data_IF_346788202049
#
_entry.id   IF_346788202049
#
_cell.length_a   1.000
_cell.length_b   1.000
_cell.length_c   1.000
_cell.angle_alpha   90.00
_cell.angle_beta   90.00
_cell.angle_gamma   90.00
#
_symmetry.space_group_name_H-M   'P 1'
#
loop_
_entity.id
_entity.type
_entity.pdbx_description
1 polymer ?
#
# COMPACT_ATOMS: atom_id res chain seq x y z
N UNK A 1 12.81 -3.74 7.81
CA UNK A 1 12.68 -4.36 6.94
C UNK A 1 12.60 -5.75 7.39
N UNK A 2 11.03 -6.91 6.66
CA UNK A 2 11.01 -7.92 7.15
C UNK A 2 11.78 -8.92 5.92
N UNK A 3 12.66 -10.02 6.71
CA UNK A 3 13.21 -10.98 5.49
C UNK A 3 11.66 -11.69 5.30
N UNK A 4 11.50 -11.98 4.08
CA UNK A 4 10.70 -12.90 3.70
C UNK A 4 11.26 -14.68 3.48
N UNK A 5 10.41 -14.92 3.83
CA UNK A 5 10.95 -16.83 3.43
C UNK A 5 9.62 -17.14 2.88
N UNK A 6 9.61 -18.73 2.48
CA UNK A 6 8.44 -19.65 2.15
C UNK A 6 8.51 -20.28 3.32
N UNK A 7 7.10 -20.45 3.65
CA UNK A 7 6.65 -21.53 4.75
C UNK A 7 6.08 -22.71 4.17
N UNK A 8 5.35 -22.20 2.99
CA UNK A 8 4.48 -23.55 2.49
C UNK A 8 4.17 -23.46 0.65
N UNK A 9 4.42 -24.47 -0.19
CA UNK A 9 4.15 -24.49 -1.62
C UNK A 9 3.33 -25.55 -1.93
N UNK A 10 2.06 -25.18 -2.71
CA UNK A 10 1.44 -25.88 -3.31
C UNK A 10 1.65 -25.73 -5.16
N UNK A 11 1.68 -26.85 -5.64
CA UNK A 11 1.70 -27.22 -7.17
C UNK A 11 0.45 -27.99 -7.16
N UNK A 12 -0.76 -28.09 -7.95
CA UNK A 12 -1.14 -29.01 -8.83
C UNK A 12 -1.83 -28.32 -10.05
N UNK A 13 -2.52 -28.97 -10.86
CA UNK A 13 -3.33 -28.50 -11.76
C UNK A 13 -4.25 -27.54 -11.40
N UNK A 14 -4.22 -26.41 -10.68
CA UNK A 14 -5.64 -25.35 -10.53
C UNK A 14 -5.06 -24.90 -9.31
N UNK A 15 -5.83 -23.81 -9.04
CA UNK A 15 -6.11 -23.50 -7.69
C UNK A 15 -6.64 -24.68 -6.42
N UNK A 16 -6.10 -24.89 -5.18
CA UNK A 16 -6.65 -25.55 -4.10
C UNK A 16 -7.91 -25.32 -4.47
N UNK A 17 -8.73 -26.69 -3.90
CA UNK A 17 -10.24 -26.54 -3.53
C UNK A 17 -10.73 -26.35 -2.45
N UNK A 18 -10.38 -27.18 -1.62
CA UNK A 18 -10.83 -26.90 -0.24
C UNK A 18 -9.34 -26.22 0.84
N UNK A 19 -9.70 -25.11 1.25
CA UNK A 19 -8.67 -24.35 2.46
C UNK A 19 -8.94 -25.55 3.60
N UNK A 20 -9.37 -26.07 3.42
CA UNK A 20 -9.48 -27.02 4.86
C UNK A 20 -7.78 -27.90 4.92
N UNK A 21 -7.97 -28.61 3.54
CA UNK A 21 -7.01 -29.56 3.23
C UNK A 21 -5.36 -28.83 3.04
N UNK A 22 -5.87 -27.56 1.77
CA UNK A 22 -4.91 -26.55 2.16
C UNK A 22 -4.12 -25.82 3.25
N UNK A 23 -4.65 -25.58 3.90
CA UNK A 23 -4.14 -24.87 5.28
C UNK A 23 -3.64 -26.32 6.45
N UNK A 24 -4.31 -27.19 6.34
CA UNK A 24 -4.33 -28.26 7.39
C UNK A 24 -2.89 -27.97 8.33
N UNK A 25 -1.69 -28.61 7.51
CA UNK A 25 -0.54 -28.70 8.01
C UNK A 25 0.10 -27.06 8.51
N UNK A 26 -0.10 -26.45 7.26
CA UNK A 26 -0.21 -24.51 8.14
C UNK A 26 -0.51 -24.24 9.65
N UNK A 27 -1.95 -24.73 9.86
CA UNK A 27 -2.72 -24.48 11.38
C UNK A 27 -2.20 -25.43 12.32
N UNK A 28 -2.05 -26.46 12.09
CA UNK A 28 -1.23 -27.57 12.93
C UNK A 28 0.25 -26.84 13.63
N UNK A 29 0.73 -26.86 12.79
CA UNK A 29 2.39 -26.15 13.07
C UNK A 29 1.70 -24.76 13.51
N UNK A 30 1.33 -24.02 13.20
CA UNK A 30 1.03 -22.79 13.74
C UNK A 30 0.45 -22.86 15.21
N UNK A 31 -0.32 -23.55 15.53
CA UNK A 31 -1.11 -24.07 16.73
C UNK A 31 0.49 -24.62 17.90
N UNK A 32 1.48 -25.00 17.02
CA UNK A 32 2.18 -25.39 17.71
C UNK A 32 3.27 -24.57 18.22
N UNK A 33 3.44 -23.17 17.09
CA UNK A 33 4.34 -22.31 17.49
C UNK A 33 3.89 -21.35 18.32
N UNK A 34 2.74 -21.10 18.16
CA UNK A 34 1.93 -19.86 19.39
C UNK A 34 1.61 -20.78 20.87
N UNK A 35 1.36 -21.94 21.20
CA UNK A 35 1.73 -22.52 22.00
C UNK A 35 3.19 -22.76 23.07
N UNK A 36 4.13 -23.01 21.90
CA UNK A 36 5.57 -23.15 22.60
C UNK A 36 6.08 -21.30 22.86
N UNK A 37 6.94 -21.53 23.47
CA UNK A 37 7.78 -20.72 24.06
C UNK A 37 9.27 -20.59 23.32
N UNK A 38 9.83 -20.10 22.59
CA UNK A 38 10.49 -20.11 22.08
C UNK A 38 12.25 -19.52 22.49
N UNK A 39 12.80 -20.06 23.04
CA UNK A 39 14.00 -19.78 23.61
C UNK A 39 15.09 -19.30 22.17
N UNK A 40 15.47 -18.46 22.10
CA UNK A 40 16.90 -18.05 21.55
C UNK A 40 18.09 -17.07 22.59
N UNK A 41 18.74 -17.82 22.55
CA UNK A 41 20.27 -17.63 23.56
C UNK A 41 19.09 -17.96 24.89
N UNK A 42 19.26 -16.99 25.98
CA UNK A 42 19.14 -16.70 27.31
C UNK A 42 17.45 -16.26 27.28
N UNK A 43 16.97 -15.74 26.14
CA UNK A 43 15.90 -15.19 26.24
C UNK A 43 14.51 -15.64 25.59
N UNK A 44 13.43 -16.35 26.78
CA UNK A 44 12.50 -16.70 26.12
C UNK A 44 10.93 -15.65 25.61
N UNK A 45 10.68 -16.05 24.58
CA UNK A 45 9.71 -15.40 23.36
C UNK A 45 8.54 -15.92 23.23
N UNK A 46 7.15 -15.30 23.10
CA UNK A 46 6.29 -15.56 23.08
C UNK A 46 5.82 -15.32 21.52
N UNK A 47 5.59 -16.27 20.74
CA UNK A 47 5.45 -15.93 19.26
C UNK A 47 3.98 -15.40 19.25
N UNK A 48 3.63 -14.34 17.97
CA UNK A 48 2.00 -13.55 17.94
C UNK A 48 2.41 -13.62 16.50
N UNK A 49 0.88 -13.99 15.90
CA UNK A 49 0.58 -13.35 14.51
C UNK A 49 0.40 -12.05 14.43
N UNK A 50 1.25 -11.71 13.69
CA UNK A 50 0.62 -9.77 13.78
C UNK A 50 -0.75 -9.83 12.66
N UNK A 51 -0.45 -9.68 11.72
CA UNK A 51 -1.78 -9.67 10.40
C UNK A 51 -1.51 -11.27 9.31
N UNK A 52 -2.56 -11.59 9.09
CA UNK A 52 -2.36 -11.85 7.55
C UNK A 52 -2.83 -10.77 6.21
N UNK A 53 -1.97 -10.76 5.07
CA UNK A 53 -2.27 -10.04 4.38
C UNK A 53 -2.36 -10.58 2.61
N UNK A 54 -3.91 -10.88 2.41
CA UNK A 54 -4.22 -11.48 1.43
C UNK A 54 -4.97 -10.56 0.20
N UNK A 55 -5.31 -10.66 -1.03
CA UNK A 55 -5.73 -10.62 -1.88
C UNK A 55 -7.28 -10.82 -1.68
N UNK A 56 -8.22 -9.69 -2.32
CA UNK A 56 -9.39 -10.46 -1.32
C UNK A 56 -10.36 -11.57 -1.77
N UNK A 57 -9.72 -12.57 -3.09
CA UNK A 57 -9.84 -14.03 -3.57
C UNK A 57 -8.83 -15.09 -2.34
N UNK A 58 -8.31 -15.08 -2.12
CA UNK A 58 -7.19 -15.76 -1.18
C UNK A 58 -7.58 -15.15 -0.05
N UNK A 59 -7.95 -14.07 0.67
CA UNK A 59 -9.20 -13.77 2.13
C UNK A 59 -10.11 -14.56 2.05
N UNK A 60 -11.42 -14.20 1.16
CA UNK A 60 -12.45 -15.35 1.02
C UNK A 60 -12.20 -16.69 1.19
N UNK A 61 -11.20 -17.49 0.24
CA UNK A 61 -10.58 -18.65 0.26
C UNK A 61 -10.38 -19.49 1.87
N UNK A 62 -9.48 -18.46 2.40
CA UNK A 62 -8.59 -18.86 3.74
C UNK A 62 -9.52 -18.60 4.68
N UNK A 63 -10.64 -17.64 4.53
CA UNK A 63 -11.50 -17.51 5.78
C UNK A 63 -13.10 -18.02 5.76
N UNK A 64 -13.11 -18.66 4.57
CA UNK A 64 -14.55 -18.93 4.16
C UNK A 64 -15.70 -18.54 4.45
N UNK A 65 -15.54 -17.10 3.70
CA UNK A 65 -16.22 -16.20 3.54
C UNK A 65 -16.92 -15.94 1.90
N UNK A 66 -17.64 -15.01 1.94
CA UNK A 66 -18.38 -14.61 0.15
C UNK A 66 -17.13 -13.81 -0.31
N UNK A 67 -17.16 -14.76 -1.36
CA UNK A 67 -16.16 -13.42 -2.35
C UNK A 67 -17.13 -12.33 -2.75
N UNK A 68 -15.72 -11.50 -3.25
CA UNK A 68 -16.12 -10.14 -3.60
C UNK A 68 -16.99 -9.64 -4.91
N UNK A 69 -18.23 -10.64 -5.69
CA UNK A 69 -18.84 -10.66 -6.30
C UNK A 69 -20.21 -10.56 -5.50
N UNK A 70 -20.30 -11.20 -4.61
CA UNK A 70 -21.60 -11.41 -2.98
C UNK A 70 -22.38 -10.01 -2.93
N UNK A 71 -23.18 -10.71 -2.45
CA UNK A 71 -24.02 -9.63 -1.99
C UNK A 71 -23.55 -9.09 -0.64
N UNK A 72 -22.62 -10.05 0.54
CA UNK A 72 -21.86 -9.89 1.99
C UNK A 72 -20.92 -9.51 1.31
N UNK A 73 -20.39 -9.29 0.45
CA UNK A 73 -19.01 -9.54 0.49
C UNK A 73 -18.06 -8.80 1.29
N UNK A 74 -18.13 -7.70 2.13
CA UNK A 74 -17.40 -6.86 2.79
C UNK A 74 -17.55 -7.46 3.67
N UNK A 75 -16.11 -7.97 4.52
CA UNK A 75 -15.56 -8.66 5.60
C UNK A 75 -15.47 -7.60 7.00
N UNK A 76 -16.23 -6.46 6.59
CA UNK A 76 -15.72 -5.44 7.74
C UNK A 76 -17.02 -4.64 8.53
N UNK A 77 -17.97 -4.66 7.68
CA UNK A 77 -19.41 -4.28 7.84
C UNK A 77 -20.47 -4.58 7.11
N UNK A 78 -21.70 -4.76 7.47
CA UNK A 78 -22.66 -5.53 7.41
C UNK A 78 -23.36 -5.54 5.99
N UNK A 79 -22.49 -4.40 5.68
CA UNK A 79 -23.53 -3.79 4.13
C UNK A 79 -23.92 -4.52 3.16
N UNK A 80 -25.17 -4.40 2.92
CA UNK A 80 -25.64 -5.76 1.72
C UNK A 80 -25.29 -5.21 -0.10
N UNK A 81 -24.49 -5.08 -0.65
CA UNK A 81 -24.41 -5.05 -2.11
C UNK A 81 -25.88 -4.95 -2.88
N UNK A 82 -25.66 -4.46 -4.05
CA UNK A 82 -27.09 -4.19 -4.51
C UNK A 82 -26.21 -4.58 -6.16
N UNK A 83 -27.53 -5.09 -7.02
CA UNK A 83 -26.41 -5.31 -9.04
C UNK A 83 -27.35 -3.93 -9.52
N UNK A 84 -26.47 -3.40 -9.87
CA UNK A 84 -27.10 -2.28 -10.92
C UNK A 84 -25.76 -2.65 -12.19
N UNK A 85 -26.74 -2.69 -13.38
CA UNK A 85 -25.69 -2.74 -14.74
C UNK A 85 -24.97 -3.90 -14.81
N UNK A 86 -25.34 -5.17 -14.45
CA UNK A 86 -24.42 -6.29 -14.07
C UNK A 86 -22.86 -6.27 -12.97
N UNK A 87 -22.90 -5.06 -12.31
CA UNK A 87 -21.89 -4.68 -10.88
C UNK A 87 -22.86 -4.51 -9.99
N UNK A 88 -22.17 -5.42 -8.39
CA UNK A 88 -22.14 -5.79 -7.36
C UNK A 88 -21.71 -4.10 -6.91
N UNK A 89 -22.39 -3.31 -6.30
CA UNK A 89 -22.00 -2.21 -5.75
C UNK A 89 -22.37 -2.02 -4.18
N UNK A 90 -21.48 -1.25 -3.27
CA UNK A 90 -21.91 -1.03 -1.87
C UNK A 90 -22.15 0.56 -1.55
N UNK A 91 -23.14 1.11 -1.83
CA UNK A 91 -23.77 2.07 -1.24
C UNK A 91 -23.47 2.95 -0.24
N UNK A 92 -23.77 1.71 0.66
CA UNK A 92 -23.93 2.26 2.40
C UNK A 92 -22.69 2.55 3.13
N UNK A 93 -21.96 3.30 3.90
CA UNK A 93 -20.94 3.45 4.62
C UNK A 93 -20.51 3.50 6.14
N UNK A 94 -22.18 3.51 6.50
CA UNK A 94 -22.39 4.00 7.98
C UNK A 94 -22.88 2.22 8.51
N UNK A 95 -23.04 1.37 7.58
CA UNK A 95 -23.34 -0.10 8.05
C UNK A 95 -22.81 -0.82 9.42
N UNK A 96 -23.18 -1.66 9.98
CA UNK A 96 -22.68 -2.14 11.39
C UNK A 96 -21.11 -3.19 11.29
N UNK A 97 -20.32 -2.42 11.68
CA UNK A 97 -19.32 -3.14 11.76
C UNK A 97 -18.92 -4.71 12.25
N UNK A 98 -18.52 -5.32 11.85
CA UNK A 98 -17.87 -6.45 12.05
C UNK A 98 -16.94 -6.43 13.30
N UNK A 99 -17.08 -7.59 14.25
CA UNK A 99 -15.89 -7.61 15.17
C UNK A 99 -15.36 -9.26 15.14
N UNK A 100 -14.33 -9.55 15.53
CA UNK A 100 -13.88 -10.46 15.69
C UNK A 100 -14.74 -11.14 16.45
N UNK A 101 -15.56 -10.91 17.65
CA UNK A 101 -16.38 -12.00 18.30
C UNK A 101 -17.29 -12.24 17.50
N UNK A 102 -18.16 -11.19 16.72
CA UNK A 102 -19.07 -11.42 16.08
C UNK A 102 -19.13 -12.46 14.66
N UNK A 103 -17.65 -12.79 13.80
CA UNK A 103 -17.30 -13.63 12.83
C UNK A 103 -16.80 -14.90 13.64
N UNK A 104 -16.45 -15.39 14.82
CA UNK A 104 -16.15 -16.39 15.82
C UNK A 104 -17.44 -17.24 16.39
N UNK A 105 -18.71 -16.15 16.21
CA UNK A 105 -20.09 -16.92 16.63
C UNK A 105 -20.94 -17.04 15.90
N UNK A 106 -20.70 -16.31 13.96
CA UNK A 106 -21.41 -16.52 13.62
C UNK A 106 -23.18 -16.09 13.39
N UNK A 107 -22.16 -14.48 14.03
CA UNK A 107 -23.78 -13.81 14.03
C UNK A 107 -24.19 -13.30 12.60
N UNK A 108 -23.33 -13.27 11.72
CA UNK A 108 -23.90 -12.73 10.53
C UNK A 108 -23.47 -13.55 9.43
N UNK A 109 -24.43 -14.74 9.46
CA UNK A 109 -24.03 -16.14 8.76
C UNK A 109 -24.04 -16.09 7.31
N UNK A 110 -24.94 -14.67 6.67
CA UNK A 110 -24.70 -14.75 5.17
C UNK A 110 -23.81 -14.19 4.55
N UNK A 111 -22.26 -14.07 5.45
CA UNK A 111 -20.94 -13.68 5.29
C UNK A 111 -20.21 -14.69 5.29
N UNK A 112 -20.07 -15.95 5.79
CA UNK A 112 -19.82 -17.07 5.68
C UNK A 112 -19.91 -18.08 4.56
N UNK A 113 -18.89 -19.20 4.06
CA UNK A 113 -19.34 -20.23 2.91
C UNK A 113 -19.04 -21.59 3.73
N UNK A 114 -18.39 -21.11 5.17
CA UNK A 114 -18.21 -22.47 5.74
C UNK A 114 -17.03 -22.17 7.17
N UNK A 115 -16.56 -22.94 8.00
CA UNK A 115 -15.69 -22.41 8.75
C UNK A 115 -14.50 -22.37 8.81
N UNK A 116 -14.09 -21.34 8.59
CA UNK A 116 -12.77 -21.35 8.29
C UNK A 116 -11.52 -22.33 9.18
N UNK A 117 -10.77 -23.24 8.16
CA UNK A 117 -9.98 -24.22 9.17
C UNK A 117 -8.67 -23.68 10.20
N UNK A 118 -8.35 -21.68 9.88
CA UNK A 118 -7.62 -21.05 11.04
C UNK A 118 -8.41 -20.95 12.26
N UNK A 119 -9.74 -21.60 12.50
CA UNK A 119 -10.80 -21.25 13.63
C UNK A 119 -10.01 -22.41 14.99
N UNK A 120 -9.34 -23.38 14.45
CA UNK A 120 -8.40 -24.40 15.11
C UNK A 120 -7.85 -23.96 15.52
N UNK A 121 -6.93 -22.54 15.54
CA UNK A 121 -5.54 -22.56 15.94
C UNK A 121 -6.18 -21.66 17.39
N UNK A 122 -5.36 -21.82 18.19
CA UNK A 122 -5.07 -21.69 19.78
C UNK A 122 -3.41 -20.73 20.13
N UNK A 123 -3.67 -19.68 20.50
CA UNK A 123 -4.99 -18.44 20.92
C UNK A 123 -5.17 -18.24 19.71
N UNK A 124 -7.11 -17.92 19.78
CA UNK A 124 -7.76 -17.72 19.06
C UNK A 124 -7.48 -16.68 18.11
N UNK A 125 -6.89 -16.54 16.66
CA UNK A 125 -7.49 -15.75 15.44
C UNK A 125 -8.42 -14.77 15.42
N UNK A 126 -7.98 -13.76 15.72
CA UNK A 126 -8.91 -12.14 15.35
C UNK A 126 -9.08 -12.06 13.60
N UNK A 127 -10.09 -13.15 13.38
CA UNK A 127 -10.72 -13.12 11.61
C UNK A 127 -10.84 -11.64 10.93
N UNK A 128 -11.14 -10.37 11.79
CA UNK A 128 -11.26 -9.23 11.28
C UNK A 128 -9.93 -8.46 11.24
N UNK A 129 -9.41 -8.10 12.91
CA UNK A 129 -8.75 -7.64 12.75
C UNK A 129 -7.70 -7.55 12.56
N UNK A 130 -6.55 -9.17 12.09
CA UNK A 130 -5.49 -9.51 12.09
C UNK A 130 -5.60 -10.00 10.52
N UNK A 131 -6.83 -9.93 9.87
CA UNK A 131 -6.78 -9.97 7.92
C UNK A 131 -7.11 -8.53 7.43
N UNK A 132 -5.75 -7.84 7.33
CA UNK A 132 -5.72 -6.52 6.80
C UNK A 132 -6.34 -6.68 5.40
N UNK A 133 -6.51 -5.65 5.00
CA UNK A 133 -6.82 -4.75 3.22
C UNK A 133 -5.56 -4.45 2.82
N UNK A 134 -5.23 -5.52 2.04
CA UNK A 134 -3.52 -4.87 1.45
C UNK A 134 -4.20 -3.21 0.50
N UNK A 135 -2.87 -2.58 0.84
CA UNK A 135 -3.22 -0.68 0.05
C UNK A 135 -2.86 -1.63 -1.34
N UNK A 136 -1.98 -2.25 -1.82
CA UNK A 136 -1.48 -2.63 -3.25
C UNK A 136 -2.54 -3.03 -3.99
N UNK A 137 -3.62 -3.96 -3.69
CA UNK A 137 -4.22 -4.42 -4.15
C UNK A 137 -5.79 -3.90 -4.37
N UNK A 138 -5.75 -3.14 -3.05
CA UNK A 138 -6.63 -1.89 -3.04
C UNK A 138 -7.05 -1.17 -3.32
N UNK A 139 -6.21 -0.20 -2.74
CA UNK A 139 -5.52 1.46 -3.76
C UNK A 139 -5.17 1.74 -5.28
N UNK A 140 -4.22 0.82 -5.20
CA UNK A 140 -3.43 0.97 -6.22
C UNK A 140 -4.30 0.14 -7.59
N UNK A 141 -4.21 -0.68 -7.50
CA UNK A 141 -4.75 -2.01 -8.64
C UNK A 141 -6.21 -2.03 -8.42
N UNK A 142 -7.09 -1.60 -7.48
CA UNK A 142 -8.71 -1.70 -7.67
C UNK A 142 -9.05 -0.07 -7.81
N UNK A 143 -8.53 0.79 -6.93
CA UNK A 143 -9.46 2.13 -7.00
C UNK A 143 -8.90 2.86 -7.79
N UNK A 144 -7.67 3.04 -7.63
CA UNK A 144 -6.28 4.28 -8.63
C UNK A 144 -7.20 3.81 -10.32
N UNK A 145 -6.52 2.36 -10.79
CA UNK A 145 -7.09 1.68 -11.70
C UNK A 145 -8.56 1.93 -12.52
N UNK A 146 -9.48 1.90 -11.45
CA UNK A 146 -10.84 2.14 -12.02
C UNK A 146 -11.25 3.51 -12.14
N UNK A 147 -10.30 4.62 -10.71
CA UNK A 147 -10.92 5.86 -11.44
C UNK A 147 -10.16 6.28 -13.05
N UNK A 148 -8.79 5.77 -13.22
CA UNK A 148 -8.52 5.99 -14.92
C UNK A 148 -8.98 5.10 -15.72
N UNK A 149 -10.06 4.34 -15.34
CA UNK A 149 -10.83 3.09 -16.54
C UNK A 149 -11.44 4.67 -16.60
N UNK A 150 -12.94 4.82 -15.73
CA UNK A 150 -13.76 5.85 -15.86
C UNK A 150 -13.23 6.92 -16.37
N UNK A 151 -12.10 7.67 -16.03
CA UNK A 151 -11.82 8.95 -16.61
C UNK A 151 -11.24 8.77 -18.56
N UNK A 152 -10.89 7.57 -18.64
CA UNK A 152 -10.14 7.26 -20.36
C UNK A 152 -10.64 6.52 -21.05
N UNK A 153 -11.35 5.31 -20.60
CA UNK A 153 -11.90 4.83 -21.36
C UNK A 153 -13.36 4.88 -22.19
N UNK A 154 -12.86 4.63 -23.49
CA UNK A 154 -14.57 4.77 -24.02
C UNK A 154 -15.51 4.61 -23.24
N UNK A 155 -16.84 5.44 -23.02
CA UNK A 155 -18.22 5.53 -22.22
C UNK A 155 -18.82 6.71 -22.66
N UNK A 156 -20.11 6.18 -21.79
CA UNK A 156 -21.28 7.48 -22.11
C UNK A 156 -21.36 8.25 -20.45
N UNK A 157 -20.54 7.94 -19.91
CA UNK A 157 -20.66 8.65 -18.66
C UNK A 157 -19.90 10.13 -18.52
N UNK A 158 -20.47 11.09 -17.61
CA UNK A 158 -20.66 12.47 -17.52
C UNK A 158 -18.81 12.44 -17.39
N UNK A 159 -18.08 11.75 -16.45
CA UNK A 159 -17.05 12.26 -15.59
C UNK A 159 -15.81 11.55 -16.83
N UNK A 160 -16.15 11.52 -17.65
CA UNK A 160 -14.47 10.59 -18.85
C UNK A 160 -14.01 12.57 -19.63
N UNK A 161 -12.86 12.19 -19.19
CA UNK A 161 -12.03 13.36 -20.10
C UNK A 161 -12.57 13.42 -21.35
N UNK A 162 -12.63 14.29 -21.99
CA UNK A 162 -12.51 14.71 -23.57
C UNK A 162 -11.09 14.14 -23.86
N UNK A 163 -11.52 13.84 -25.62
CA UNK A 163 -10.63 13.60 -26.47
C UNK A 163 -9.26 14.68 -26.44
N UNK A 164 -9.71 16.07 -26.39
CA UNK A 164 -8.46 17.31 -26.14
C UNK A 164 -8.11 16.93 -24.88
N UNK A 165 -8.32 17.01 -23.46
CA UNK A 165 -7.63 16.56 -22.51
C UNK A 165 -6.94 15.63 -21.75
N UNK A 166 -7.62 13.83 -23.06
CA UNK A 166 -6.65 13.27 -22.86
C UNK A 166 -5.65 12.89 -23.53
N UNK A 167 -5.47 13.68 -24.59
CA UNK A 167 -4.24 14.22 -25.18
C UNK A 167 -3.42 15.50 -24.79
N UNK A 168 -4.00 16.05 -23.74
CA UNK A 168 -2.73 16.67 -22.92
C UNK A 168 -2.51 15.94 -21.83
N UNK A 169 -3.52 14.99 -21.47
CA UNK A 169 -2.66 14.41 -20.29
C UNK A 169 -1.58 13.69 -20.80
N UNK A 170 -1.78 12.72 -21.78
CA UNK A 170 -0.70 12.21 -22.66
C UNK A 170 0.22 13.25 -22.79
N UNK A 171 0.11 14.52 -23.16
CA UNK A 171 1.33 15.28 -23.37
C UNK A 171 2.22 15.80 -22.14
N UNK A 172 1.26 15.96 -20.84
CA UNK A 172 1.35 16.16 -19.64
C UNK A 172 2.66 14.79 -18.86
N UNK A 173 2.13 13.58 -19.22
CA UNK A 173 2.62 12.28 -18.50
C UNK A 173 3.97 12.33 -19.17
N UNK A 174 4.34 12.70 -20.20
CA UNK A 174 5.53 12.08 -21.35
C UNK A 174 6.96 12.94 -20.68
N UNK A 175 7.09 14.38 -20.09
CA UNK A 175 8.35 14.52 -19.50
C UNK A 175 8.61 14.20 -18.02
N UNK A 176 7.45 13.55 -17.51
CA UNK A 176 7.78 13.40 -16.42
C UNK A 176 8.23 12.16 -15.35
N UNK A 177 8.57 11.33 -16.97
CA UNK A 177 10.07 10.32 -16.73
C UNK A 177 11.64 10.80 -16.59
N UNK A 178 11.84 11.94 -17.06
CA UNK A 178 12.55 12.94 -16.85
C UNK A 178 13.13 13.34 -15.75
N UNK A 179 12.16 13.75 -15.17
CA UNK A 179 11.49 14.76 -13.84
C UNK A 179 11.65 13.85 -12.59
N UNK A 180 11.62 12.84 -12.46
CA UNK A 180 11.18 11.39 -11.84
C UNK A 180 12.37 11.27 -11.06
N UNK A 181 13.42 11.84 -9.36
CA UNK A 181 14.63 11.31 -8.93
C UNK A 181 15.16 10.23 -8.93
N UNK A 182 16.05 10.26 -9.25
CA UNK A 182 16.80 8.68 -8.80
C UNK A 182 16.47 7.93 -7.72
N UNK A 183 15.84 8.58 -6.68
CA UNK A 183 15.67 7.64 -5.64
C UNK A 183 14.42 6.98 -5.27
N UNK A 184 13.30 7.38 -6.78
CA UNK A 184 12.34 6.83 -6.99
C UNK A 184 12.88 5.37 -7.99
N UNK A 185 12.55 4.31 -7.73
CA UNK A 185 13.14 3.08 -8.21
C UNK A 185 12.24 3.22 -9.52
N UNK A 186 11.19 4.03 -9.88
CA UNK A 186 10.21 3.53 -11.15
C UNK A 186 9.87 4.69 -11.97
N UNK A 187 10.46 4.69 -13.56
CA UNK A 187 9.99 5.26 -14.09
C UNK A 187 8.12 4.65 -14.89
N UNK A 188 7.79 5.67 -14.43
CA UNK A 188 6.10 5.80 -14.65
C UNK A 188 6.17 6.25 -15.78
N UNK A 189 5.24 5.10 -16.91
CA UNK A 189 4.94 4.91 -18.28
C UNK A 189 4.37 6.12 -18.59
N UNK A 190 4.18 6.49 -20.06
CA UNK A 190 3.22 7.36 -20.53
C UNK A 190 1.53 6.56 -20.17
N UNK A 191 0.56 7.79 -19.97
CA UNK A 191 -0.88 7.37 -19.09
C UNK A 191 -1.55 6.17 -20.18
N UNK A 192 -0.98 6.89 -21.57
CA UNK A 192 -2.08 5.93 -22.79
C UNK A 192 -1.44 4.29 -22.91
N UNK A 193 -1.10 3.99 -21.87
CA UNK A 193 -0.26 2.60 -21.13
C UNK A 193 -0.59 2.10 -19.93
N UNK A 194 -1.59 3.52 -19.33
CA UNK A 194 -1.98 3.46 -17.94
C UNK A 194 -2.69 1.21 -17.85
N UNK A 195 -3.30 0.59 -18.70
CA UNK A 195 -3.87 -0.74 -18.39
C UNK A 195 -2.62 -1.90 -18.27
N UNK A 196 -1.58 -1.64 -18.99
CA UNK A 196 -0.51 -2.50 -18.70
C UNK A 196 0.20 -1.81 -17.28
N UNK A 197 -0.14 -0.67 -16.81
CA UNK A 197 0.51 -0.45 -15.32
C UNK A 197 0.68 -1.52 -14.33
N UNK A 198 1.99 -1.50 -13.59
CA UNK A 198 1.75 -2.33 -12.24
C UNK A 198 1.47 -1.68 -11.19
N UNK A 199 1.44 -2.03 -9.92
CA UNK A 199 0.73 -1.41 -9.06
C UNK A 199 1.57 0.11 -8.83
N UNK A 200 2.69 -0.36 -8.50
CA UNK A 200 3.78 0.53 -8.18
C UNK A 200 4.22 1.76 -9.27
N UNK A 201 3.40 1.54 -10.26
CA UNK A 201 2.97 3.03 -10.94
C UNK A 201 1.84 3.80 -11.14
N UNK A 202 0.95 2.65 -10.74
CA UNK A 202 -0.35 3.22 -10.08
C UNK A 202 -0.35 4.02 -8.63
N UNK A 203 0.53 3.36 -7.71
CA UNK A 203 0.96 4.51 -6.77
C UNK A 203 1.69 5.58 -6.50
N UNK A 204 3.03 5.40 -7.64
CA UNK A 204 3.27 6.79 -8.33
C UNK A 204 2.60 7.70 -8.37
N UNK A 205 1.86 7.28 -9.55
CA UNK A 205 0.41 7.98 -10.12
C UNK A 205 -0.07 8.80 -8.82
N UNK A 206 -0.72 8.40 -8.28
CA UNK A 206 -2.04 8.56 -6.93
C UNK A 206 -1.23 9.61 -6.35
N UNK A 207 -0.15 9.39 -5.90
CA UNK A 207 0.57 10.22 -4.43
C UNK A 207 1.33 11.34 -5.17
N UNK A 208 1.42 11.51 -6.39
CA UNK A 208 2.55 11.96 -7.39
C UNK A 208 2.32 13.18 -7.57
N UNK A 209 2.30 12.17 -9.24
CA UNK A 209 1.73 13.02 -10.43
C UNK A 209 0.90 13.20 -10.38
N UNK A 210 -0.35 12.52 -10.13
CA UNK A 210 -1.95 12.67 -10.43
C UNK A 210 -2.56 14.46 -10.07
N UNK A 211 -1.78 14.45 -8.85
CA UNK A 211 -2.24 16.05 -8.67
C UNK A 211 -1.82 17.16 -9.36
N UNK A 212 -0.73 16.71 -10.08
CA UNK A 212 -0.01 17.86 -10.55
C UNK A 212 -1.04 17.61 -12.17
N UNK A 213 -0.61 16.25 -12.95
CA UNK A 213 -1.63 16.21 -13.82
C UNK A 213 -2.58 16.59 -14.28
N UNK A 214 -3.60 16.83 -13.43
CA UNK A 214 -4.95 16.83 -13.55
C UNK A 214 -5.45 18.27 -13.33
N UNK A 215 -5.08 19.01 -12.89
CA UNK A 215 -4.72 20.68 -12.61
C UNK A 215 -5.32 20.81 -14.11
N UNK A 216 -6.58 21.95 -14.12
CA UNK A 216 -7.01 22.54 -15.25
C UNK A 216 -7.66 21.38 -16.57
N UNK A 217 -7.48 20.08 -16.18
CA UNK A 217 -8.19 18.92 -17.07
C UNK A 217 -9.09 18.42 -16.22
N UNK A 218 -9.44 18.19 -14.61
CA UNK A 218 -10.91 18.01 -14.32
C UNK A 218 -12.24 19.12 -14.01
N UNK A 219 -12.76 19.09 -13.79
CA UNK A 219 -13.90 20.01 -13.02
C UNK A 219 -13.24 19.84 -11.89
N UNK A 220 -13.66 21.05 -11.46
CA UNK A 220 -13.22 21.33 -9.54
C UNK A 220 -14.07 20.51 -8.71
N UNK A 221 -14.92 19.78 -8.97
CA UNK A 221 -16.11 18.75 -8.47
C UNK A 221 -14.98 17.84 -8.40
N UNK A 222 -14.38 17.19 -9.36
CA UNK A 222 -13.79 16.12 -9.77
C UNK A 222 -12.56 15.96 -9.37
N UNK A 223 -11.74 16.78 -9.51
CA UNK A 223 -10.01 17.43 -9.07
C UNK A 223 -10.70 17.40 -7.26
N UNK A 224 -11.40 17.85 -6.40
CA UNK A 224 -11.33 17.89 -5.26
C UNK A 224 -12.09 16.55 -4.65
N UNK A 225 -12.84 15.60 -5.40
CA UNK A 225 -12.87 14.70 -5.31
C UNK A 225 -11.91 13.46 -5.41
N UNK A 226 -11.38 13.73 -6.14
CA UNK A 226 -10.29 13.14 -6.30
C UNK A 226 -8.92 13.39 -5.40
N UNK A 227 -8.91 14.31 -5.21
CA UNK A 227 -7.83 15.09 -3.89
C UNK A 227 -8.25 14.63 -2.55
N UNK A 228 -9.19 13.91 -1.95
CA UNK A 228 -10.13 13.53 -1.04
C UNK A 228 -9.16 12.12 -0.75
N UNK A 229 -8.89 11.14 -2.25
CA UNK A 229 -8.27 9.81 -1.99
C UNK A 229 -6.53 10.10 -1.72
N UNK A 230 -6.24 11.33 -2.87
CA UNK A 230 -4.88 11.29 -2.79
C UNK A 230 -3.90 12.01 -1.29
N UNK A 231 -4.81 12.81 -0.86
CA UNK A 231 -4.31 13.36 0.57
C UNK A 231 -4.44 12.18 1.76
N UNK A 232 -5.56 11.72 1.91
CA UNK A 232 -5.65 10.29 2.38
C UNK A 232 -5.09 9.30 2.09
N UNK A 233 -4.49 9.04 1.29
CA UNK A 233 -3.18 8.15 1.06
C UNK A 233 -2.39 8.20 1.45
N UNK A 234 -1.64 9.78 0.91
CA UNK A 234 -0.33 10.61 1.55
C UNK A 234 -0.30 10.46 3.31
N UNK A 235 -1.68 11.02 4.02
CA UNK A 235 -1.42 10.62 5.58
C UNK A 235 -1.17 8.99 6.33
N UNK A 236 -1.45 8.14 5.49
CA UNK A 236 -1.25 6.86 5.84
C UNK A 236 -0.08 6.53 5.30
N UNK A 237 0.43 6.97 4.37
CA UNK A 237 2.06 6.65 3.92
C UNK A 237 2.90 6.54 5.03
N UNK A 238 3.00 7.63 5.57
CA UNK A 238 4.05 8.65 6.51
C UNK A 238 3.01 8.26 7.91
N UNK A 239 3.41 7.50 8.81
CA UNK A 239 2.69 7.58 9.97
C UNK A 239 3.34 9.18 10.74
N UNK A 240 2.39 10.16 11.60
CA UNK A 240 2.62 11.25 12.00
C UNK A 240 1.10 11.38 12.83
N UNK A 241 1.01 10.78 13.80
CA UNK A 241 0.31 11.12 15.17
C UNK A 241 -1.45 10.23 14.55
N UNK A 242 -2.05 10.38 15.41
CA UNK A 242 -3.32 9.77 15.46
C UNK A 242 -4.55 10.77 14.87
N UNK A 243 -3.93 12.08 15.04
CA UNK A 243 -4.89 13.13 14.56
C UNK A 243 -4.73 12.85 12.53
N UNK A 244 -3.85 12.59 12.03
CA UNK A 244 -3.28 12.11 10.51
C UNK A 244 -4.57 11.31 10.26
N UNK A 245 -4.70 10.00 10.96
CA UNK A 245 -5.85 9.01 10.78
C UNK A 245 -6.83 9.66 10.74
N UNK A 246 -7.43 10.31 11.99
CA UNK A 246 -8.65 11.09 12.25
C UNK A 246 -9.33 11.36 10.64
N UNK A 247 -8.07 12.26 10.07
CA UNK A 247 -8.14 13.37 9.20
C UNK A 247 -8.34 12.36 7.78
N UNK A 248 -7.55 11.50 7.49
CA UNK A 248 -7.76 10.59 6.21
C UNK A 248 -8.92 9.10 6.49
N UNK A 249 -9.18 9.42 7.98
CA UNK A 249 -10.84 8.04 7.69
C UNK A 249 -12.21 9.23 7.00
N UNK A 250 -11.98 10.90 7.59
CA UNK A 250 -12.72 11.38 7.19
C UNK A 250 -12.90 11.39 5.20
N UNK A 251 -11.58 11.98 5.31
CA UNK A 251 -11.77 12.43 3.98
C UNK A 251 -11.49 10.69 2.68
N UNK A 252 -11.75 9.48 3.37
CA UNK A 252 -11.62 8.37 2.48
C UNK A 252 -13.24 8.24 2.70
N UNK A 253 -13.77 8.61 3.93
CA UNK A 253 -15.65 8.18 3.92
C UNK A 253 -16.06 9.27 2.85
N UNK A 254 -15.73 10.44 2.82
CA UNK A 254 -15.91 11.69 2.06
C UNK A 254 -15.91 10.84 0.93
N UNK A 255 -15.04 10.36 0.29
CA UNK A 255 -14.08 10.12 -1.20
C UNK A 255 -15.63 9.29 -1.66
N UNK A 256 -15.87 8.10 -0.89
CA UNK A 256 -16.46 6.50 -1.04
C UNK A 256 -18.18 7.72 -1.00
N UNK A 257 -18.89 8.04 -0.12
CA UNK A 257 -20.33 9.21 -0.56
C UNK A 257 -20.16 9.77 -1.35
N UNK A 258 -19.77 10.14 -1.97
CA UNK A 258 -19.50 11.13 -2.91
C UNK A 258 -19.49 10.92 -4.36
N UNK A 259 -18.83 9.44 -4.35
CA UNK A 259 -18.31 8.67 -5.85
C UNK A 259 -19.69 8.38 -6.56
N UNK A 260 -20.76 7.78 -5.79
CA UNK A 260 -21.73 7.56 -6.70
C UNK A 260 -22.13 8.71 -7.46
N UNK A 261 -22.50 10.09 -6.70
CA UNK A 261 -22.71 10.98 -7.31
C UNK A 261 -22.22 11.57 -8.98
N UNK A 262 -20.81 11.88 -8.26
CA UNK A 262 -19.27 11.84 -9.56
C UNK A 262 -19.26 10.86 -10.38
N UNK A 263 -19.28 9.35 -10.52
CA UNK A 263 -19.20 8.93 -11.57
C UNK A 263 -19.85 7.57 -11.26
N UNK A 264 -21.64 7.24 -10.79
CA UNK A 264 -22.43 6.79 -10.75
C UNK A 264 -21.97 5.67 -9.50
N UNK A 265 -23.80 4.70 -9.30
CA UNK A 265 -23.08 3.75 -8.39
C UNK A 265 -22.49 2.52 -9.07
N UNK A 266 -22.42 2.13 -10.13
CA UNK A 266 -21.63 1.30 -10.67
C UNK A 266 -20.14 1.50 -10.32
N UNK A 267 -19.46 2.45 -9.96
CA UNK A 267 -18.62 2.71 -9.67
C UNK A 267 -18.00 2.68 -8.52
N UNK A 268 -18.95 2.19 -7.19
CA UNK A 268 -18.24 1.94 -5.80
C UNK A 268 -18.91 0.43 -5.82
N UNK A 269 -17.79 -0.31 -6.26
CA UNK A 269 -17.15 -1.70 -6.04
C UNK A 269 -17.23 -1.67 -4.78
N UNK A 270 -16.58 -3.36 -4.10
CA UNK A 270 -16.59 -3.45 -3.19
C UNK A 270 -15.10 -2.61 -2.25
N UNK A 271 -14.01 -2.90 -3.58
CA UNK A 271 -12.58 -2.22 -3.32
C UNK A 271 -12.69 -0.77 -3.08
N UNK A 272 -13.57 -0.04 -3.37
CA UNK A 272 -13.70 1.40 -3.46
C UNK A 272 -14.63 1.66 -1.89
N UNK A 273 -15.69 0.73 -1.26
CA UNK A 273 -16.03 0.41 -0.26
C UNK A 273 -15.35 0.31 0.61
N UNK A 274 -14.64 -0.60 0.19
CA UNK A 274 -13.65 -0.93 1.68
C UNK A 274 -12.34 -0.05 1.95
N UNK A 275 -11.73 1.06 1.44
CA UNK A 275 -11.38 2.34 1.44
C UNK A 275 -12.04 2.52 2.80
N UNK A 276 -13.11 2.81 3.62
CA UNK A 276 -13.61 3.59 4.46
C UNK A 276 -12.89 2.58 6.04
N UNK A 277 -12.32 1.27 5.41
CA UNK A 277 -12.13 0.47 6.62
C UNK A 277 -10.55 0.28 6.44
N UNK A 278 -9.80 1.30 5.61
CA UNK A 278 -8.05 1.06 5.71
C UNK A 278 -7.63 1.37 7.03
N UNK A 279 -8.00 3.03 7.63
CA UNK A 279 -7.74 2.85 8.61
C UNK A 279 -7.76 2.70 9.92
N UNK A 280 -8.59 1.30 9.79
CA UNK A 280 -8.61 0.02 11.10
C UNK A 280 -7.52 -0.44 11.25
N UNK A 281 -7.21 -0.85 10.00
CA UNK A 281 -5.74 -1.57 9.96
C UNK A 281 -4.12 -0.92 10.28
N UNK A 282 -4.43 0.28 9.69
CA UNK A 282 -3.49 1.03 9.99
C UNK A 282 -3.31 1.26 11.19
N UNK A 283 -4.46 1.68 12.22
CA UNK A 283 -4.48 1.58 13.93
C UNK A 283 -4.16 0.25 14.32
N UNK A 284 -4.72 -0.95 14.17
CA UNK A 284 -4.74 -1.97 14.30
C UNK A 284 -2.81 -2.54 14.36
N UNK A 285 -2.09 -2.26 12.95
CA UNK A 285 -0.84 -2.72 12.83
C UNK A 285 -0.02 -1.69 13.85
N UNK A 286 -0.60 -0.38 13.79
CA UNK A 286 0.08 0.45 14.39
C UNK A 286 1.19 0.92 13.08
N UNK A 287 0.86 0.88 11.85
CA UNK A 287 2.25 0.45 10.91
C UNK A 287 1.40 1.78 10.07
N UNK A 288 2.32 1.51 8.51
CA UNK A 288 1.67 2.83 7.45
C UNK A 288 1.17 1.83 6.42
N UNK A 289 0.49 2.37 5.65
CA UNK A 289 0.53 1.70 4.22
C UNK A 289 1.78 1.02 3.65
N UNK A 290 2.88 2.02 4.02
CA UNK A 290 4.06 1.14 3.44
C UNK A 290 4.69 -0.35 3.41
N UNK A 291 3.98 -0.28 4.91
CA UNK A 291 4.84 -1.46 5.75
C UNK A 291 3.68 -2.68 5.72
N UNK A 292 2.05 -2.42 5.78
CA UNK A 292 0.86 -3.27 5.35
C UNK A 292 0.68 -3.68 4.19
N UNK A 293 1.43 -3.29 2.89
CA UNK A 293 1.30 -3.53 1.88
C UNK A 293 2.01 -4.66 1.05
N UNK A 294 1.48 -5.58 0.11
CA UNK A 294 2.20 -6.64 -0.11
C UNK A 294 3.17 -6.29 -1.74
N UNK A 295 3.65 -5.17 -1.95
CA UNK A 295 4.59 -5.37 -2.82
C UNK A 295 5.87 -6.46 -2.57
N UNK A 296 6.32 -6.30 -0.90
CA UNK A 296 7.65 -7.21 -0.51
C UNK A 296 7.26 -8.48 -1.34
N UNK A 297 5.80 -8.99 -0.95
CA UNK A 297 5.56 -10.65 -1.21
C UNK A 297 5.54 -10.68 -2.81
N UNK A 298 4.38 -9.58 -3.67
CA UNK A 298 4.51 -9.91 -5.25
C UNK A 298 6.43 -10.23 -5.76
N UNK A 299 7.38 -9.28 -5.03
CA UNK A 299 8.89 -9.30 -5.40
C UNK A 299 9.62 -10.20 -5.12
N UNK A 300 8.82 -11.31 -3.76
CA UNK A 300 9.53 -12.71 -3.47
C UNK A 300 8.76 -13.38 -4.74
N UNK A 301 7.21 -13.16 -4.87
CA UNK A 301 6.89 -14.07 -5.74
C UNK A 301 7.45 -14.21 -6.80
N UNK A 302 7.90 -12.95 -7.59
CA UNK A 302 8.79 -12.79 -8.75
C UNK A 302 9.85 -13.68 -8.85
N UNK A 303 11.36 -13.58 -7.56
CA UNK A 303 12.10 -14.69 -7.26
C UNK A 303 11.57 -16.16 -7.53
N UNK A 304 10.21 -16.21 -6.71
CA UNK A 304 9.84 -17.68 -6.92
C UNK A 304 9.70 -18.22 -8.60
N UNK A 305 9.15 -17.50 -9.12
CA UNK A 305 8.77 -17.76 -10.34
C UNK A 305 9.65 -17.79 -11.59
N UNK A 306 10.96 -16.85 -11.02
CA UNK A 306 12.44 -16.59 -12.12
C UNK A 306 12.90 -18.52 -11.81
N UNK A 307 12.87 -18.92 -10.58
CA UNK A 307 13.68 -20.39 -10.82
C UNK A 307 13.23 -21.33 -11.18
N UNK A 308 11.82 -21.45 -11.40
CA UNK A 308 11.11 -22.42 -12.38
C UNK A 308 10.78 -22.14 -13.57
N UNK A 309 11.84 -23.25 -14.18
CA UNK A 309 11.55 -23.48 -16.09
C UNK A 309 10.99 -24.40 -16.90
N UNK A 310 10.30 -24.85 -16.14
CA UNK A 310 9.32 -25.78 -16.90
C UNK A 310 7.81 -25.98 -15.96
N UNK A 311 6.97 -26.35 -16.30
CA UNK A 311 5.49 -26.48 -15.32
C UNK A 311 5.88 -27.89 -15.08
N UNK A 312 6.60 -28.80 -15.05
CA UNK A 312 7.02 -29.88 -14.20
C UNK A 312 7.92 -30.63 -13.08
N UNK A 313 7.34 -31.36 -12.05
CA UNK A 313 8.03 -31.26 -11.09
C UNK A 313 8.50 -29.54 -10.12
N UNK A 314 7.72 -28.70 -10.68
CA UNK A 314 7.14 -27.20 -9.68
C UNK A 314 8.10 -27.02 -8.32
N UNK A 315 7.65 -27.68 -7.70
CA UNK A 315 8.05 -27.89 -6.10
C UNK A 315 9.40 -28.47 -6.30
N UNK A 316 10.04 -29.45 -6.74
CA UNK A 316 11.08 -30.45 -6.60
C UNK A 316 12.25 -29.38 -7.16
N UNK A 317 11.85 -28.58 -8.64
CA UNK A 317 12.42 -27.27 -9.00
C UNK A 317 12.95 -26.50 -8.04
N UNK A 318 11.84 -25.70 -7.44
CA UNK A 318 11.88 -24.63 -6.38
C UNK A 318 12.50 -25.19 -5.46
N UNK A 319 12.14 -26.22 -4.42
CA UNK A 319 13.25 -27.11 -3.32
C UNK A 319 14.99 -26.69 -3.87
N UNK A 320 15.48 -27.25 -4.88
CA UNK A 320 16.56 -27.68 -5.05
C UNK A 320 17.18 -26.19 -5.51
N UNK A 321 16.34 -25.62 -5.78
CA UNK A 321 17.09 -24.10 -6.60
C UNK A 321 17.46 -23.51 -5.39
N UNK A 322 15.77 -23.02 -4.30
CA UNK A 322 16.49 -22.78 -2.83
C UNK A 322 17.79 -23.47 -2.25
N UNK A 323 17.88 -24.55 -1.86
CA UNK A 323 18.63 -25.24 -1.29
C UNK A 323 20.19 -25.06 -1.75
N UNK A 324 20.06 -24.74 -3.15
CA UNK A 324 21.53 -24.24 -3.87
C UNK A 324 21.77 -23.10 -3.42
N UNK A 325 20.93 -21.79 -3.08
CA UNK A 325 20.80 -20.75 -2.88
C UNK A 325 21.54 -20.82 -1.39
N UNK A 326 20.63 -21.17 -0.80
CA UNK A 326 21.20 -20.93 0.79
C UNK A 326 22.50 -22.05 0.91
N UNK A 327 22.94 -23.04 0.14
CA UNK A 327 24.05 -23.46 0.02
C UNK A 327 25.89 -22.48 -0.32
N UNK A 328 25.07 -22.08 -1.42
CA UNK A 328 26.67 -20.95 -1.98
C UNK A 328 25.91 -19.54 -1.50
N UNK A 329 24.86 -19.23 -1.07
CA UNK A 329 25.08 -17.55 -0.75
C UNK A 329 25.61 -17.80 0.64
N UNK A 330 26.26 -18.86 1.38
CA UNK A 330 26.88 -18.26 2.92
C UNK A 330 28.41 -18.09 2.43
N UNK A 331 29.12 -18.21 0.98
CA UNK A 331 30.61 -18.09 0.54
C UNK A 331 30.71 -16.14 0.58
N UNK A 332 29.88 -15.71 1.11
CA UNK A 332 30.84 -14.45 1.03
C UNK A 332 32.28 -14.30 1.93
N UNK A 333 33.21 -14.04 0.89
CA UNK A 333 34.68 -14.05 1.56
C UNK A 333 34.43 -12.88 2.16
N UNK A 334 34.79 -12.71 3.69
CA UNK A 334 34.88 -11.43 4.23
C UNK A 334 36.13 -11.07 3.96
N UNK A 335 36.06 -9.78 3.27
CA UNK A 335 37.23 -9.16 3.01
C UNK A 335 37.26 -8.24 3.83
N UNK A 336 37.38 -7.87 5.27
CA UNK A 336 37.67 -7.12 6.25
C UNK A 336 37.87 -6.09 5.41
N UNK A 337 37.34 -5.16 5.58
CA UNK A 337 37.52 -3.32 5.18
C UNK A 337 38.04 -2.88 6.70
N UNK A 338 39.42 -2.74 6.25
CA UNK A 338 40.17 -2.12 7.35
C UNK A 338 39.43 -0.97 7.30
N UNK A 339 38.81 -0.37 8.12
CA UNK A 339 38.44 1.44 8.18
C UNK A 339 39.52 2.10 8.83
N UNK A 340 40.98 2.53 8.49
CA UNK A 340 41.81 3.16 9.22
C UNK A 340 41.03 4.78 9.23
N UNK A 341 41.07 5.13 10.48
CA UNK A 341 40.60 6.47 10.67
C UNK A 341 42.11 6.98 10.94
N UNK A 342 42.14 8.18 9.80
CA UNK A 342 43.21 8.94 9.87
C UNK A 342 42.38 10.01 10.38
N UNK A 343 42.89 10.81 11.75
CA UNK A 343 43.04 11.23 12.58
C UNK A 343 42.17 11.51 13.11
N UNK A 344 42.12 11.86 15.12
CA UNK A 344 41.14 12.25 15.76
C UNK A 344 42.15 14.01 16.11
N UNK A 345 41.53 15.00 15.76
CA UNK A 345 42.52 16.20 16.09
C UNK A 345 41.38 16.58 17.18
N UNK A 346 42.16 16.77 18.22
CA UNK A 346 41.29 17.40 19.62
C UNK A 346 41.74 18.95 19.73
N UNK A 347 40.42 20.06 19.42
CA UNK A 347 41.22 21.43 19.90
C UNK A 347 39.72 22.03 20.21
N UNK A 348 39.22 22.45 21.27
CA UNK A 348 38.43 23.47 21.58
C UNK A 348 39.13 25.07 20.92
N UNK A 349 37.99 25.23 20.23
CA UNK A 349 38.54 26.96 20.16
C UNK A 349 36.93 27.77 19.81
N UNK A 350 36.88 28.96 20.36
CA UNK A 350 35.37 29.26 20.58
C UNK A 350 35.34 30.76 19.21
N UNK A 351 33.99 30.65 18.76
CA UNK A 351 33.63 31.96 18.22
C UNK A 351 34.71 32.20 16.60
N UNK A 352 33.38 31.92 16.08
CA UNK A 352 32.87 32.65 14.98
C UNK A 352 32.34 32.08 13.26
N UNK A 353 31.86 32.82 12.73
CA UNK A 353 31.38 31.84 11.20
C UNK A 353 31.84 31.26 10.46
N UNK A 354 31.10 30.13 10.26
CA UNK A 354 31.65 29.26 9.46
C UNK A 354 31.01 29.13 8.14
N UNK A 355 31.64 29.94 7.02
CA UNK A 355 31.05 29.62 5.73
C UNK A 355 31.37 28.44 5.31
N UNK A 356 30.81 27.42 5.18
CA UNK A 356 31.04 25.74 4.98
C UNK A 356 30.16 26.17 2.79
N UNK A 357 31.97 26.24 2.06
CA UNK A 357 32.34 26.39 0.95
C UNK A 357 32.38 24.72 0.51
N UNK A 358 31.03 24.11 -0.22
CA UNK A 358 31.34 22.89 -0.92
C UNK A 358 32.37 22.60 -1.76
N UNK A 359 33.26 22.45 -2.08
CA UNK A 359 34.41 22.10 -3.14
C UNK A 359 34.26 20.48 -3.71
N UNK A 360 33.00 21.25 -4.96
CA UNK A 360 32.72 20.19 -6.08
C UNK A 360 34.14 20.19 -7.07
N UNK A 361 34.96 19.05 -6.60
CA UNK A 361 36.03 18.68 -8.13
C UNK A 361 35.54 17.80 -8.34
N UNK A 362 35.63 17.36 -9.74
CA UNK A 362 35.06 18.38 -10.71
C UNK A 362 34.54 17.52 -12.39
N UNK A 363 33.50 18.53 -12.59
CA UNK A 363 32.82 18.44 -13.63
C UNK A 363 31.99 19.04 -14.10
N UNK A 364 32.31 20.17 -15.51
CA UNK A 364 31.37 21.35 -15.27
C UNK A 364 29.79 20.78 -16.34
N UNK A 365 28.74 21.38 -15.49
CA UNK A 365 27.46 21.10 -16.45
C UNK A 365 26.89 22.05 -15.82
N UNK A 366 26.70 23.00 -16.46
CA UNK A 366 25.85 24.18 -16.49
C UNK A 366 24.41 23.49 -16.77
N UNK A 367 23.48 23.45 -15.62
CA UNK A 367 22.24 23.43 -15.84
C UNK A 367 21.77 24.58 -14.81
N UNK A 368 20.96 25.02 -15.46
CA UNK A 368 20.01 26.44 -15.11
C UNK A 368 19.18 26.32 -13.38
N UNK A 369 19.27 27.40 -12.78
CA UNK A 369 18.59 27.15 -11.80
C UNK A 369 17.26 27.81 -10.87
N UNK A 370 16.39 26.11 -12.07
CA UNK A 370 14.94 27.11 -12.45
C UNK A 370 13.87 25.80 -12.12
N UNK A 371 14.59 24.13 -11.96
CA UNK A 371 14.22 23.03 -11.21
C UNK A 371 14.41 22.77 -10.17
N UNK A 372 14.02 23.50 -8.76
CA UNK A 372 14.28 23.10 -7.45
C UNK A 372 13.28 23.67 -6.53
N UNK A 373 12.60 25.22 -7.56
CA UNK A 373 11.22 25.98 -6.72
C UNK A 373 10.70 25.23 -7.13
N UNK A 374 9.96 24.51 -7.98
CA UNK A 374 8.49 24.13 -8.79
C UNK A 374 8.55 22.82 -7.44
N UNK A 375 8.97 22.51 -7.36
CA UNK A 375 8.86 20.94 -5.66
C UNK A 375 8.78 21.90 -4.52
N UNK A 376 10.02 22.60 -4.41
CA UNK A 376 9.70 23.10 -2.82
C UNK A 376 8.25 24.44 -3.08
N UNK A 377 7.75 25.03 -4.02
CA UNK A 377 6.69 25.39 -3.74
C UNK A 377 5.26 24.23 -4.12
N UNK A 378 5.50 23.30 -4.61
CA UNK A 378 4.55 22.37 -4.65
C UNK A 378 3.81 21.90 -3.51
N UNK A 379 5.02 21.68 -2.73
CA UNK A 379 4.75 21.10 -1.81
C UNK A 379 4.80 22.03 -0.78
N UNK A 380 4.73 23.33 -0.95
CA UNK A 380 4.40 24.37 0.10
C UNK A 380 2.81 25.16 -0.10
N UNK A 381 2.77 24.72 -1.45
CA UNK A 381 1.50 25.50 -1.80
C UNK A 381 0.16 23.96 -1.70
N UNK A 382 0.67 23.00 -2.06
CA UNK A 382 -0.03 22.54 -1.96
C UNK A 382 -0.77 21.95 -0.09
N UNK A 383 0.61 22.36 0.65
CA UNK A 383 -0.14 22.32 2.24
C UNK A 383 -0.24 23.82 2.64
N UNK A 384 -0.13 24.88 2.21
CA UNK A 384 -0.68 25.97 2.15
C UNK A 384 -2.20 26.28 1.52
N UNK A 385 -2.88 26.02 0.25
CA UNK A 385 -3.85 26.10 -0.36
C UNK A 385 -4.99 24.99 0.91
N UNK A 386 -4.27 23.64 0.56
CA UNK A 386 -5.49 22.95 1.57
C UNK A 386 -5.59 23.56 2.79
N UNK A 387 -4.54 24.67 3.88
CA UNK A 387 -4.90 25.07 5.10
C UNK A 387 -5.48 25.86 5.22
N UNK A 388 -5.96 26.72 3.79
CA UNK A 388 -6.60 28.09 3.46
C UNK A 388 -7.64 27.86 3.04
N UNK A 389 -8.39 26.39 2.64
CA UNK A 389 -9.91 25.95 2.31
C UNK A 389 -10.41 25.59 3.92
N UNK A 390 -9.39 25.27 4.71
CA UNK A 390 -10.66 24.98 5.66
C UNK A 390 -10.45 25.57 7.17
N UNK A 391 -10.79 27.18 7.09
CA UNK A 391 -11.25 27.88 8.10
C UNK A 391 -10.31 28.75 8.94
N UNK A 392 -11.14 29.65 9.06
CA UNK A 392 -10.66 31.16 9.61
C UNK A 392 -10.98 30.80 11.35
N UNK A 393 -9.84 30.55 12.33
CA UNK A 393 -10.01 31.27 13.45
C UNK A 393 -8.68 31.26 14.51
N UNK A 394 -8.06 32.16 14.17
CA UNK A 394 -6.90 33.01 15.62
C UNK A 394 -6.69 31.32 16.64
N UNK A 395 -4.97 31.12 16.33
CA UNK A 395 -3.91 31.67 17.16
C UNK A 395 -2.73 31.23 16.93
N UNK A 396 -1.78 32.20 16.60
CA UNK A 396 -0.63 31.98 16.17
C UNK A 396 0.08 31.13 17.33
N UNK A 397 0.89 30.24 16.85
CA UNK A 397 2.27 29.27 17.55
C UNK A 397 2.91 28.87 16.63
N UNK A 398 4.19 29.43 16.13
CA UNK A 398 5.58 29.01 15.34
C UNK A 398 5.83 27.60 15.80
N UNK A 399 5.85 27.16 14.65
CA UNK A 399 5.98 25.68 14.02
C UNK A 399 7.54 25.80 13.55
N UNK A 400 8.86 25.30 14.28
CA UNK A 400 9.80 25.64 13.50
C UNK A 400 10.09 23.52 13.56
N UNK A 401 10.68 23.16 12.37
CA UNK A 401 10.74 21.66 11.79
C UNK A 401 11.93 21.26 11.14
N UNK A 402 12.83 20.67 11.48
CA UNK A 402 13.96 20.09 11.56
C UNK A 402 13.99 18.89 9.98
N UNK A 403 14.48 19.48 8.99
CA UNK A 403 14.44 18.66 7.95
C UNK A 403 15.82 17.28 8.11
N UNK A 404 15.44 16.60 7.95
CA UNK A 404 16.17 15.09 7.92
C UNK A 404 17.94 15.03 8.61
N UNK A 405 17.83 14.39 9.25
CA UNK A 405 19.36 13.40 8.92
C UNK A 405 19.01 11.81 10.50
N UNK A 406 19.53 10.84 10.43
CA UNK A 406 20.14 9.88 11.23
C UNK A 406 20.87 9.85 9.86
N UNK A 407 22.32 10.21 10.38
CA UNK A 407 23.58 10.16 11.23
C UNK A 407 23.75 10.37 12.21
N UNK A 408 24.18 8.95 12.93
CA UNK A 408 25.29 8.88 14.43
C UNK A 408 26.70 8.90 13.88
N UNK A 409 27.30 10.07 14.33
CA UNK A 409 28.86 10.43 14.55
C UNK A 409 29.39 10.33 15.88
N UNK A 410 29.89 9.43 16.68
CA UNK A 410 29.93 9.15 17.81
C UNK A 410 30.81 10.48 18.18
#
# INVERSE_FOLDING_TARGET
>A
MYHLFTVAVYAENGKPKESTDYLRKFSEELNHILNAKVNIDDTCFTIKVKYFSCDCPARSFVKNVIGHGGFHACERCRVVGKKVDGVTVFLQTDAEKRTDKSFATFADPQCHTGVSPLSTVTPALNMVSQFILDPMHLVYLGCTKRLLEYLLLPSTRAAKLSATFKSELVRRTKPIYNDIPAEFCIKMRSIDHFSKYKAVEFKFFLLYAAPVLFIELLSDDLYGHFMLLTVACRFLCDIFENIQISEARRYLTDFVDLTSTRYGETFVSLNVHNLIHLCDDIENTKGSMNEISAFSFESYLGIIRSVLRSPVNLVSQYYHRMSEKHTFSKKETITQCEVEIIMKKRTVLSNYDINIIFYLQNIPITLSYYKIEALHAFVTLALSKTITMLQFKNTERKIQYLTNRVILVL
#
